data_IF_664597365743
#
_entry.id   IF_664597365743
#
_cell.length_a   1.000
_cell.length_b   1.000
_cell.length_c   1.000
_cell.angle_alpha   90.00
_cell.angle_beta   90.00
_cell.angle_gamma   90.00
#
_symmetry.space_group_name_H-M   'P 1'
#
loop_
_entity.id
_entity.type
_entity.pdbx_description
1 polymer ?
#
# COMPACT_ATOMS: atom_id res chain seq x y z
N UNK A 1 -25.39 14.14 3.30
CA UNK A 1 -25.31 13.33 1.65
C UNK A 1 -24.30 13.27 0.84
N UNK A 2 -23.86 14.31 0.59
CA UNK A 2 -22.51 14.48 -0.53
C UNK A 2 -21.40 13.89 0.93
N UNK A 3 -21.63 13.98 1.69
CA UNK A 3 -20.26 13.73 2.93
C UNK A 3 -20.33 12.19 2.29
N UNK A 4 -21.76 11.69 2.74
CA UNK A 4 -21.83 9.48 2.68
C UNK A 4 -20.77 9.34 1.56
N UNK A 5 -21.63 10.09 0.23
CA UNK A 5 -20.75 9.51 -1.04
C UNK A 5 -18.96 9.48 -0.74
N UNK A 6 -18.95 10.97 -0.76
CA UNK A 6 -17.56 10.81 -0.51
C UNK A 6 -16.79 9.87 0.24
N UNK A 7 -17.39 9.58 1.77
CA UNK A 7 -16.46 8.63 2.31
C UNK A 7 -17.03 7.12 1.55
N UNK A 8 -17.79 6.84 1.02
CA UNK A 8 -17.73 5.71 0.04
C UNK A 8 -16.38 5.80 -0.53
N UNK A 9 -16.09 6.76 -1.57
CA UNK A 9 -14.86 6.58 -2.49
C UNK A 9 -13.73 6.26 -2.24
N UNK A 10 -13.43 6.87 -1.09
CA UNK A 10 -12.12 7.18 -0.25
C UNK A 10 -11.72 5.91 0.15
N UNK A 11 -12.59 4.83 0.51
CA UNK A 11 -12.49 3.41 1.48
C UNK A 11 -12.05 2.41 0.03
N UNK A 12 -10.91 2.42 -0.46
CA UNK A 12 -10.42 1.38 -1.39
C UNK A 12 -9.70 0.03 -0.02
N UNK A 13 -10.54 -1.00 0.35
CA UNK A 13 -9.91 -2.42 0.71
C UNK A 13 -8.76 -2.65 0.64
N UNK A 14 -8.07 -3.41 1.84
CA UNK A 14 -6.47 -3.65 1.63
C UNK A 14 -7.38 -5.49 0.29
N UNK A 15 -8.00 -5.83 0.92
CA UNK A 15 -8.45 -7.51 0.28
C UNK A 15 -8.59 -6.98 -1.55
N UNK A 16 -9.62 -5.56 -1.61
CA UNK A 16 -9.79 -5.54 -2.90
C UNK A 16 -8.25 -5.21 -4.02
N UNK A 17 -7.61 -4.11 -3.21
CA UNK A 17 -6.27 -3.35 -3.71
C UNK A 17 -5.62 -4.67 -3.83
N UNK A 18 -5.42 -6.34 -2.60
CA UNK A 18 -4.81 -6.99 -2.79
C UNK A 18 -5.01 -8.32 -4.49
N UNK A 19 -6.46 -8.08 -4.50
CA UNK A 19 -6.91 -8.67 -5.32
C UNK A 19 -6.55 -8.11 -7.05
N UNK A 20 -6.50 -6.63 -7.05
CA UNK A 20 -5.82 -6.33 -8.04
C UNK A 20 -4.66 -6.51 -8.12
N UNK A 21 -3.55 -6.39 -7.34
CA UNK A 21 -2.35 -6.58 -7.58
C UNK A 21 -2.13 -8.22 -7.51
N UNK A 22 -2.70 -9.26 -8.10
CA UNK A 22 -2.52 -10.47 -8.39
C UNK A 22 -2.09 -10.45 -10.07
N UNK A 23 -2.90 -9.57 -10.13
CA UNK A 23 -2.79 -9.42 -11.97
C UNK A 23 -1.77 -9.30 -12.61
N UNK A 24 -1.63 -8.69 -13.57
CA UNK A 24 -0.13 -9.00 -14.77
C UNK A 24 -0.29 -8.96 -16.26
N UNK A 25 0.54 -7.13 -15.93
CA UNK A 25 0.00 -7.08 -17.57
C UNK A 25 0.39 -7.89 -17.99
N UNK A 26 1.42 -8.57 -18.21
CA UNK A 26 2.21 -9.25 -19.24
C UNK A 26 1.24 -10.47 -19.47
N UNK A 27 0.64 -11.23 -18.87
CA UNK A 27 -0.02 -12.73 -18.66
C UNK A 27 -1.86 -12.13 -18.42
N UNK A 28 -1.96 -10.89 -18.60
CA UNK A 28 -3.91 -10.64 -18.54
C UNK A 28 -4.20 -11.17 -19.89
N UNK A 29 -6.01 -11.96 -19.63
CA UNK A 29 -6.35 -12.70 -20.33
C UNK A 29 -7.82 -11.92 -20.49
N UNK A 30 -7.85 -10.29 -20.20
CA UNK A 30 -8.45 -9.25 -20.72
C UNK A 30 -8.34 -8.05 -19.89
N UNK A 31 -8.83 -7.12 -20.57
CA UNK A 31 -8.35 -5.52 -20.42
C UNK A 31 -8.89 -5.61 -19.07
N UNK A 32 -10.00 -5.95 -18.46
CA UNK A 32 -10.08 -5.94 -17.16
C UNK A 32 -9.23 -5.92 -15.86
N UNK A 33 -8.28 -7.42 -16.57
CA UNK A 33 -7.18 -7.42 -16.15
C UNK A 33 -5.95 -6.93 -16.00
N UNK A 34 -5.45 -6.38 -17.28
CA UNK A 34 -4.90 -5.44 -17.26
C UNK A 34 -5.18 -3.82 -16.65
N UNK A 35 -6.27 -3.48 -16.65
CA UNK A 35 -6.79 -2.06 -15.85
C UNK A 35 -6.40 -2.78 -14.28
N UNK A 36 -6.57 -4.24 -13.55
CA UNK A 36 -6.33 -4.16 -12.28
C UNK A 36 -4.84 -4.19 -11.96
N UNK A 37 -4.57 -4.77 -12.57
CA UNK A 37 -2.89 -4.73 -12.88
C UNK A 37 -2.25 -3.70 -12.73
N UNK A 38 -2.28 -2.61 -13.87
CA UNK A 38 -2.23 -0.57 -13.71
C UNK A 38 -2.61 -0.07 -12.69
N UNK A 39 -3.84 -0.35 -12.20
CA UNK A 39 -4.30 0.38 -10.88
C UNK A 39 -3.52 0.09 -10.05
N UNK A 40 -2.88 -1.50 -9.52
CA UNK A 40 -2.16 -1.70 -8.38
C UNK A 40 -1.16 -0.83 -8.71
N UNK A 41 -0.25 -1.52 -9.41
CA UNK A 41 0.66 -0.71 -9.81
C UNK A 41 1.12 1.10 -9.98
N UNK A 42 -0.12 1.77 -10.02
CA UNK A 42 -0.14 3.04 -9.59
C UNK A 42 -0.26 3.73 -8.22
N UNK A 43 -1.50 2.56 -7.73
CA UNK A 43 -1.69 2.90 -6.13
C UNK A 43 -0.62 2.79 -4.87
N UNK A 44 0.14 2.04 -5.44
CA UNK A 44 1.26 1.40 -4.90
C UNK A 44 2.43 2.16 -4.51
N UNK A 45 2.78 2.42 -6.00
CA UNK A 45 3.74 3.45 -6.17
C UNK A 45 3.34 4.81 -5.59
N UNK A 46 2.19 5.40 -6.02
CA UNK A 46 1.52 6.52 -5.48
C UNK A 46 2.19 6.60 -3.90
N UNK A 47 1.56 5.38 -3.34
CA UNK A 47 1.38 5.71 -1.53
C UNK A 47 2.72 5.59 -1.19
N UNK A 48 3.51 4.67 -1.98
CA UNK A 48 5.33 5.06 -1.61
C UNK A 48 6.38 6.32 -1.75
N UNK A 49 5.77 7.09 -3.14
CA UNK A 49 5.98 8.19 -2.84
C UNK A 49 5.07 9.54 -2.14
N UNK A 50 3.84 8.80 -1.56
CA UNK A 50 3.30 9.97 -0.75
C UNK A 50 3.69 9.88 0.75
N UNK A 51 4.30 8.66 0.92
CA UNK A 51 4.46 8.38 2.28
C UNK A 51 5.90 8.84 2.78
N UNK A 52 7.11 8.26 1.65
CA UNK A 52 8.35 8.60 1.53
C UNK A 52 8.96 10.06 1.78
N UNK A 53 9.72 9.57 3.30
CA UNK A 53 10.04 10.97 3.76
C UNK A 53 9.13 12.13 4.29
N UNK A 54 8.21 11.43 4.82
CA UNK A 54 6.85 12.07 5.72
C UNK A 54 7.15 12.10 6.91
N UNK A 55 6.99 13.27 7.57
CA UNK A 55 7.52 13.37 9.21
C UNK A 55 6.29 12.84 9.92
N UNK A 56 6.54 12.33 10.89
CA UNK A 56 5.35 11.96 11.80
C UNK A 56 6.00 12.08 12.78
N UNK A 57 4.77 12.75 14.31
CA UNK A 57 5.21 12.40 15.49
C UNK A 57 4.91 11.41 16.50
N UNK A 58 5.48 10.60 17.10
CA UNK A 58 5.55 9.67 17.94
C UNK A 58 6.14 10.30 19.31
N UNK A 59 5.22 10.60 20.62
CA UNK A 59 5.99 10.38 21.48
C UNK A 59 6.85 11.83 21.70
N UNK A 60 6.30 13.07 21.69
CA UNK A 60 6.99 14.41 21.45
C UNK A 60 8.00 14.64 20.59
N UNK A 61 8.45 13.24 19.73
CA UNK A 61 9.59 13.06 18.59
C UNK A 61 9.19 13.18 17.43
N UNK A 62 9.80 13.81 16.19
CA UNK A 62 9.84 13.56 15.15
C UNK A 62 10.67 12.46 14.21
N UNK A 63 9.84 11.98 13.54
CA UNK A 63 10.76 10.90 12.73
C UNK A 63 10.13 10.62 10.89
N UNK A 64 11.10 10.45 10.36
CA UNK A 64 10.90 10.56 8.84
C UNK A 64 10.78 8.97 8.61
N UNK A 65 9.63 8.73 7.47
CA UNK A 65 9.75 7.09 7.07
C UNK A 65 10.34 7.29 6.05
N UNK A 66 11.39 6.56 6.06
CA UNK A 66 12.81 6.25 5.61
C UNK A 66 12.86 4.71 4.94
N UNK A 67 12.38 4.61 3.25
CA UNK A 67 12.45 3.63 2.74
C UNK A 67 13.75 2.85 2.53
N UNK A 68 14.10 1.59 2.57
CA UNK A 68 15.39 0.76 2.64
C UNK A 68 15.56 0.85 1.18
N UNK A 69 17.17 1.40 0.96
CA UNK A 69 17.52 1.70 -0.24
C UNK A 69 17.39 0.57 -0.99
N UNK A 70 17.21 0.78 -2.43
CA UNK A 70 16.66 -0.23 -3.23
C UNK A 70 15.27 -0.85 -3.19
N UNK A 71 14.35 -0.17 -2.56
CA UNK A 71 12.93 -0.82 -2.67
C UNK A 71 12.20 -0.29 -3.91
N UNK A 72 11.64 -1.47 -4.41
CA UNK A 72 11.05 -1.19 -5.82
C UNK A 72 9.28 -1.18 -5.03
N UNK A 73 8.27 -0.36 -5.83
CA UNK A 73 6.78 -0.97 -5.90
C UNK A 73 6.67 -2.46 -6.00
N UNK A 74 7.26 -2.70 -7.09
CA UNK A 74 7.27 -4.54 -7.39
C UNK A 74 6.97 -4.99 -6.55
N UNK A 75 8.51 -5.18 -5.45
CA UNK A 75 9.11 -5.79 -4.53
C UNK A 75 7.57 -5.33 -3.14
N UNK A 76 7.55 -4.47 -2.81
CA UNK A 76 6.12 -3.85 -2.39
C UNK A 76 5.11 -4.17 -2.72
N UNK A 77 4.35 -4.81 -3.65
CA UNK A 77 3.38 -5.48 -4.36
C UNK A 77 3.45 -6.76 -4.21
N UNK A 78 4.36 -7.63 -3.89
CA UNK A 78 4.75 -8.80 -3.91
C UNK A 78 4.40 -9.04 -2.00
N UNK A 79 5.20 -8.44 -1.30
CA UNK A 79 4.91 -8.71 -0.25
C UNK A 79 3.66 -7.86 0.55
N UNK A 80 2.90 -7.03 0.03
CA UNK A 80 1.72 -6.93 0.30
C UNK A 80 0.70 -7.87 -0.20
N UNK A 81 1.10 -8.69 -1.34
CA UNK A 81 -0.35 -9.89 -1.33
C UNK A 81 -0.22 -11.28 -0.62
N UNK A 82 1.41 -11.14 -0.25
CA UNK A 82 1.28 -12.04 0.71
C UNK A 82 1.10 -12.19 1.76
N UNK A 83 1.22 -10.93 2.43
CA UNK A 83 0.90 -9.96 3.76
C UNK A 83 -0.57 -10.43 3.96
N UNK A 84 -1.16 -9.87 3.22
CA UNK A 84 -2.83 -9.85 3.13
C UNK A 84 -2.96 -11.69 2.92
N UNK A 85 -2.64 -12.58 2.59
CA UNK A 85 -3.28 -13.38 2.22
C UNK A 85 -2.86 -14.40 3.60
N UNK A 86 -1.70 -14.30 4.10
CA UNK A 86 -1.28 -14.40 5.63
C UNK A 86 -2.43 -13.84 6.79
N UNK A 87 -2.62 -13.08 6.50
CA UNK A 87 -3.53 -12.39 7.37
C UNK A 87 -4.94 -11.76 7.31
N UNK A 88 -5.54 -12.85 7.02
CA UNK A 88 -7.01 -12.08 6.35
C UNK A 88 -8.06 -11.24 7.34
N UNK A 89 -7.77 -11.04 8.77
CA UNK A 89 -8.05 -9.86 9.80
C UNK A 89 -7.59 -8.67 8.98
N UNK A 90 -6.36 -8.67 8.25
CA UNK A 90 -6.47 -7.51 7.58
C UNK A 90 -7.11 -6.81 6.27
N UNK A 91 -7.57 -7.67 5.99
CA UNK A 91 -8.92 -7.79 4.43
C UNK A 91 -9.97 -6.40 4.56
N UNK A 92 -10.35 -6.04 5.67
CA UNK A 92 -11.17 -5.44 6.02
C UNK A 92 -10.42 -4.34 5.83
N UNK A 93 -9.13 -4.20 6.28
CA UNK A 93 -8.95 -2.90 7.19
C UNK A 93 -8.69 -1.31 5.50
N UNK A 94 -8.27 -0.45 5.74
CA UNK A 94 -8.08 0.77 4.24
C UNK A 94 -6.53 0.05 3.84
N UNK A 95 -6.84 0.48 2.41
CA UNK A 95 -5.00 -0.53 2.02
C UNK A 95 -3.86 0.35 2.52
N UNK A 96 -4.11 1.43 2.18
CA UNK A 96 -3.18 2.19 2.91
C UNK A 96 -2.28 1.52 4.33
N UNK A 97 -3.21 1.37 4.82
CA UNK A 97 -2.95 0.54 6.36
C UNK A 97 -2.41 -0.66 6.49
N UNK A 98 -2.85 -1.37 5.21
CA UNK A 98 -2.83 -2.82 5.01
C UNK A 98 -1.31 -3.31 4.60
N UNK A 99 -0.78 -1.57 3.16
CA UNK A 99 0.05 -1.72 2.93
C UNK A 99 1.32 -1.15 4.09
N UNK A 100 1.06 -0.49 4.99
CA UNK A 100 2.02 0.25 6.08
C UNK A 100 2.52 -0.69 7.23
N UNK A 101 1.08 -1.56 7.08
CA UNK A 101 1.96 -2.95 7.95
C UNK A 101 2.23 -3.75 7.44
N UNK A 102 2.11 -4.23 5.88
CA UNK A 102 2.81 -5.35 5.35
C UNK A 102 4.93 -4.80 4.69
N UNK A 103 4.66 -3.87 4.55
CA UNK A 103 5.73 -3.00 4.49
C UNK A 103 6.45 -2.80 5.76
N UNK A 104 6.10 -2.75 7.08
CA UNK A 104 7.02 -2.66 8.28
C UNK A 104 7.15 -3.87 8.87
N UNK A 105 5.73 -4.71 7.98
CA UNK A 105 6.27 -6.22 9.01
C UNK A 105 7.48 -6.97 8.34
N UNK A 106 8.02 -6.42 6.95
CA UNK A 106 9.00 -6.67 6.12
C UNK A 106 10.12 -5.86 6.14
N UNK A 107 9.62 -5.00 6.88
CA UNK A 107 11.14 -3.99 7.26
C UNK A 107 11.69 -3.16 5.78
N UNK A 108 10.77 -3.12 5.07
CA UNK A 108 11.23 -2.38 4.09
C UNK A 108 10.95 -0.60 4.13
N UNK A 109 10.91 -0.40 5.33
CA UNK A 109 10.68 0.95 5.89
C UNK A 109 11.14 1.06 7.22
N UNK A 110 11.79 1.98 7.77
CA UNK A 110 11.74 2.50 9.36
C UNK A 110 11.62 3.79 9.69
N UNK A 111 11.43 3.77 11.19
CA UNK A 111 11.38 5.30 11.18
C UNK A 111 12.53 6.31 11.11
N UNK A 112 13.00 7.19 10.71
CA UNK A 112 14.09 7.27 11.41
C UNK A 112 13.97 8.99 11.93
N UNK A 113 14.95 9.15 13.27
CA UNK A 113 14.45 10.31 13.79
C UNK A 113 15.03 11.52 13.41
N UNK A 114 14.04 12.62 13.52
CA UNK A 114 14.87 13.92 12.80
C UNK A 114 15.33 14.48 13.98
N UNK A 115 16.86 15.19 13.93
CA UNK A 115 17.64 15.54 14.75
C UNK A 115 17.32 16.95 14.96
#
# INVERSE_FOLDING_TARGET
>A
MLVSASSSYGQLKAKALAEMCTKDVATAQSSSDAFDALTCSAYVSGWMHGIGGMMIQKNGRYFIIDFAEGVTAKQLIRVFVKHIKEHPEEEIKAAEVGLTDAAGAARLFTFAPVP
#
